data_IF_748421312399
#
_entry.id   IF_748421312399
#
_cell.length_a   1.000
_cell.length_b   1.000
_cell.length_c   1.000
_cell.angle_alpha   90.00
_cell.angle_beta   90.00
_cell.angle_gamma   90.00
#
_symmetry.space_group_name_H-M   'P 1'
#
loop_
_entity.id
_entity.type
_entity.pdbx_description
1 polymer ?
#
# COMPACT_ATOMS: atom_id res chain seq x y z
N UNK A 1 26.74 -7.66 16.44
CA UNK A 1 26.27 -7.96 14.81
C UNK A 1 27.65 -9.07 14.85
N UNK A 2 27.32 -9.92 14.26
CA UNK A 2 28.31 -11.12 13.58
C UNK A 2 29.65 -10.43 12.57
N UNK A 3 29.25 -9.90 11.64
CA UNK A 3 29.79 -8.77 11.13
C UNK A 3 29.84 -7.27 11.24
N UNK A 4 30.71 -6.74 12.05
CA UNK A 4 30.59 -5.26 12.89
C UNK A 4 31.01 -3.94 11.97
N UNK A 5 31.92 -4.40 10.83
CA UNK A 5 32.24 -3.57 10.10
C UNK A 5 31.20 -3.52 8.45
N UNK A 6 30.48 -4.48 8.25
CA UNK A 6 29.34 -4.47 7.30
C UNK A 6 28.10 -3.73 7.15
N UNK A 7 28.30 -2.78 6.68
CA UNK A 7 26.97 -1.65 6.92
C UNK A 7 25.72 -2.38 6.74
N UNK A 8 24.38 -2.49 7.62
CA UNK A 8 23.05 -3.10 7.24
C UNK A 8 22.23 -1.67 6.67
N UNK A 9 21.80 -2.15 5.51
CA UNK A 9 20.83 -1.59 4.87
C UNK A 9 19.62 -2.09 4.77
N UNK A 10 18.61 -1.24 5.20
CA UNK A 10 16.90 -1.66 5.17
C UNK A 10 16.38 -1.15 4.35
N UNK A 11 15.41 -1.26 3.50
CA UNK A 11 14.52 -0.57 2.29
C UNK A 11 13.13 -1.75 2.13
N UNK A 12 12.48 -1.22 1.65
CA UNK A 12 10.96 -2.36 1.17
C UNK A 12 9.83 -0.59 1.72
N UNK A 13 8.50 -1.45 1.59
CA UNK A 13 7.46 -0.53 2.00
C UNK A 13 7.65 -0.24 3.58
N UNK A 14 7.65 -1.19 4.35
CA UNK A 14 7.51 -1.57 5.79
C UNK A 14 8.75 -0.51 6.32
N UNK A 15 9.67 -0.34 5.94
CA UNK A 15 11.09 0.81 6.28
C UNK A 15 10.59 1.67 6.03
N UNK A 16 10.17 2.05 4.50
CA UNK A 16 9.71 3.28 3.94
C UNK A 16 9.08 4.13 4.90
N UNK A 17 7.58 3.26 5.11
CA UNK A 17 7.38 3.76 6.01
C UNK A 17 6.77 3.94 7.70
N UNK A 18 7.97 3.52 8.28
CA UNK A 18 8.82 3.48 9.46
C UNK A 18 9.58 4.45 9.65
N UNK A 19 10.17 4.98 8.58
CA UNK A 19 11.64 6.13 8.62
C UNK A 19 11.21 7.30 9.25
N UNK A 20 10.25 7.58 9.67
CA UNK A 20 10.09 8.68 11.25
C UNK A 20 9.32 8.07 12.11
N UNK A 21 9.07 9.28 13.30
CA UNK A 21 7.78 9.11 14.02
C UNK A 21 6.63 8.27 13.70
N UNK A 22 6.04 7.18 14.09
CA UNK A 22 4.92 6.81 13.44
C UNK A 22 4.00 6.53 14.33
N UNK A 23 3.07 6.12 13.96
CA UNK A 23 1.80 5.28 14.71
C UNK A 23 1.95 4.01 14.53
N UNK A 24 2.33 2.98 15.35
CA UNK A 24 1.90 1.51 15.22
C UNK A 24 0.85 0.71 15.67
N UNK A 25 0.05 0.46 15.00
CA UNK A 25 -1.44 -0.53 15.92
C UNK A 25 -1.61 -1.24 16.43
N UNK A 26 -0.17 -1.94 16.56
CA UNK A 26 -0.38 -3.44 17.43
C UNK A 26 0.02 -2.94 18.63
N UNK A 27 0.85 -1.88 19.15
CA UNK A 27 1.06 -1.28 20.39
C UNK A 27 0.22 -0.92 20.92
N UNK A 28 -0.63 0.14 20.03
CA UNK A 28 -1.72 1.66 20.08
C UNK A 28 -0.30 2.40 20.94
N UNK A 29 0.74 2.62 20.24
CA UNK A 29 1.50 3.73 20.60
C UNK A 29 2.10 4.19 19.03
N UNK A 30 2.99 5.45 19.40
CA UNK A 30 3.63 6.19 18.49
C UNK A 30 5.51 5.05 19.04
N UNK A 31 5.92 4.61 17.73
CA UNK A 31 7.12 4.62 17.83
C UNK A 31 8.03 5.43 16.70
N UNK A 32 9.43 5.50 17.68
CA UNK A 32 10.49 6.23 16.45
C UNK A 32 11.02 5.98 15.32
N UNK A 33 11.90 6.33 14.97
CA UNK A 33 11.85 5.83 13.35
C UNK A 33 12.39 4.16 13.18
N UNK A 34 12.41 3.34 12.71
CA UNK A 34 12.74 1.81 12.53
C UNK A 34 14.26 1.88 12.49
N UNK A 35 14.97 2.75 11.87
CA UNK A 35 16.35 2.96 12.29
C UNK A 35 17.20 3.35 13.97
N UNK A 36 16.38 4.12 14.44
CA UNK A 36 16.07 4.02 16.09
C UNK A 36 16.38 2.58 16.64
N UNK A 37 15.45 1.62 16.04
CA UNK A 37 15.08 0.65 16.90
C UNK A 37 15.86 -0.51 16.45
N UNK A 38 16.19 -0.66 15.17
CA UNK A 38 16.58 -1.70 14.17
C UNK A 38 18.50 -1.58 14.26
N UNK A 39 19.20 -0.41 14.42
CA UNK A 39 20.51 -0.33 14.15
C UNK A 39 20.97 -0.24 13.14
N UNK A 40 20.00 -0.10 11.89
CA UNK A 40 20.50 0.40 10.55
C UNK A 40 21.54 0.53 10.30
N UNK A 41 22.41 0.55 9.58
CA UNK A 41 23.46 2.05 8.89
C UNK A 41 22.70 2.92 8.45
N UNK A 42 21.76 2.82 6.98
CA UNK A 42 21.31 3.14 6.13
C UNK A 42 19.81 2.79 5.84
N UNK A 43 18.47 3.98 5.52
CA UNK A 43 17.31 3.19 4.97
C UNK A 43 17.38 3.94 3.68
N UNK A 44 16.91 2.90 2.98
CA UNK A 44 16.26 3.47 1.41
C UNK A 44 14.89 3.28 1.53
N UNK A 45 14.06 4.29 0.89
CA UNK A 45 12.89 4.90 1.39
C UNK A 45 12.31 4.87 -0.61
N UNK A 46 11.09 4.58 -0.31
CA UNK A 46 10.12 4.63 -1.30
C UNK A 46 10.61 3.74 -2.27
N UNK A 47 10.45 3.92 -4.26
CA UNK A 47 11.63 3.04 -5.10
C UNK A 47 12.53 3.10 -4.75
N UNK A 48 13.34 2.16 -4.72
CA UNK A 48 14.41 2.30 -4.26
C UNK A 48 15.70 1.76 -5.68
N UNK A 49 14.81 1.28 -6.68
CA UNK A 49 16.19 0.87 -7.60
C UNK A 49 17.23 1.71 -7.95
N UNK A 50 16.91 3.08 -8.72
CA UNK A 50 17.94 3.71 -8.58
C UNK A 50 18.87 4.13 -7.40
N UNK A 51 18.22 3.75 -6.06
CA UNK A 51 19.33 4.16 -4.75
C UNK A 51 19.81 2.76 -4.84
N UNK A 52 19.32 1.78 -4.32
CA UNK A 52 20.21 0.22 -4.44
C UNK A 52 21.35 0.32 -5.22
N UNK A 53 21.12 0.73 -6.24
CA UNK A 53 22.13 0.60 -7.53
C UNK A 53 23.62 1.55 -7.30
N UNK A 54 23.17 2.91 -7.22
CA UNK A 54 23.94 4.10 -6.10
C UNK A 54 24.81 3.40 -5.00
N UNK A 55 24.01 2.91 -3.84
CA UNK A 55 24.99 2.31 -2.87
C UNK A 55 25.47 1.57 -3.57
N UNK A 56 25.30 -0.02 -4.16
CA UNK A 56 26.05 -1.35 -4.33
C UNK A 56 27.20 -0.48 -5.26
N UNK A 57 27.37 0.30 -5.71
CA UNK A 57 28.64 1.36 -6.87
C UNK A 57 29.50 1.75 -5.74
N UNK A 58 28.46 2.91 -4.97
CA UNK A 58 29.56 3.32 -3.79
C UNK A 58 30.09 2.36 -2.53
N UNK A 59 29.72 1.07 -2.36
CA UNK A 59 30.57 0.20 -1.20
C UNK A 59 31.15 -0.67 -1.98
N UNK A 60 31.29 -1.13 -3.48
CA UNK A 60 32.36 -1.52 -4.22
C UNK A 60 33.35 -0.57 -4.53
N UNK A 61 33.23 0.79 -4.62
CA UNK A 61 34.27 1.74 -4.93
C UNK A 61 35.28 2.09 -3.07
N UNK A 62 34.57 1.32 -2.36
CA UNK A 62 35.40 1.43 -1.02
C UNK A 62 34.35 2.83 0.11
N UNK A 63 33.51 3.03 -0.81
CA UNK A 63 32.49 4.09 0.44
C UNK A 63 32.34 3.29 1.63
N UNK A 64 32.26 3.88 2.69
CA UNK A 64 31.60 3.59 3.89
C UNK A 64 30.15 4.01 4.05
N UNK A 65 29.59 3.76 5.41
CA UNK A 65 28.28 4.35 5.63
C UNK A 65 28.29 5.84 5.60
N UNK A 66 29.71 6.22 5.93
CA UNK A 66 28.87 7.91 6.28
C UNK A 66 29.33 8.52 4.72
N UNK A 67 30.01 8.06 3.68
CA UNK A 67 29.72 9.08 2.58
C UNK A 67 28.37 8.32 1.85
N UNK A 68 27.69 7.28 2.03
CA UNK A 68 26.33 7.14 1.75
C UNK A 68 25.20 8.09 2.22
N UNK A 69 25.69 8.79 3.68
CA UNK A 69 24.58 9.95 3.73
C UNK A 69 24.23 10.85 2.78
N UNK A 70 25.01 11.31 1.36
CA UNK A 70 24.97 12.11 0.59
C UNK A 70 24.23 11.77 -0.52
N UNK A 71 23.73 10.61 -0.28
CA UNK A 71 22.90 9.98 -1.89
C UNK A 71 21.45 10.43 -1.37
N UNK A 72 20.52 10.53 -2.32
CA UNK A 72 19.38 11.03 -2.02
C UNK A 72 18.29 9.97 -1.83
N UNK A 73 17.01 10.05 -1.36
CA UNK A 73 16.16 8.94 -1.07
C UNK A 73 16.70 7.79 0.51
N UNK A 74 17.85 8.24 0.83
CA UNK A 74 18.04 7.47 2.09
C UNK A 74 17.49 8.21 3.40
N UNK A 75 17.55 7.57 4.10
CA UNK A 75 17.20 7.97 5.94
C UNK A 75 18.26 7.49 6.54
N UNK A 76 18.85 8.45 7.47
CA UNK A 76 19.97 7.41 8.60
C UNK A 76 19.85 8.62 9.86
N UNK A 77 20.73 8.02 11.04
CA UNK A 77 20.86 8.11 12.34
C UNK A 77 22.35 9.30 12.13
N UNK A 78 22.20 10.83 12.55
CA UNK A 78 23.23 11.60 13.15
C UNK A 78 23.55 12.24 13.79
N UNK A 79 24.50 12.81 14.16
CA UNK A 79 24.79 13.46 15.84
C UNK A 79 24.66 14.75 15.64
N UNK A 80 24.37 16.00 16.79
CA UNK A 80 24.43 17.48 16.11
C UNK A 80 25.13 17.61 15.65
N UNK A 81 26.70 17.23 15.51
CA UNK A 81 27.60 18.09 14.28
C UNK A 81 27.39 17.72 13.23
N UNK A 82 26.26 17.36 12.69
CA UNK A 82 25.94 16.73 11.19
C UNK A 82 25.07 17.60 10.85
N UNK A 83 23.95 17.82 11.67
CA UNK A 83 23.07 18.37 11.79
C UNK A 83 22.93 20.23 11.67
N UNK A 84 24.43 20.39 12.52
CA UNK A 84 24.90 22.07 12.38
C UNK A 84 25.30 22.56 11.05
N UNK A 85 25.72 21.31 10.07
CA UNK A 85 26.36 21.80 8.96
C UNK A 85 25.43 21.39 7.79
N UNK A 86 23.94 20.97 8.40
CA UNK A 86 23.22 21.26 7.16
C UNK A 86 22.83 22.77 6.62
N UNK A 87 22.40 23.08 5.12
CA UNK A 87 21.82 24.49 4.79
C UNK A 87 20.53 24.44 5.70
N UNK A 88 20.68 25.63 6.55
CA UNK A 88 19.36 25.75 6.99
C UNK A 88 18.05 25.92 5.98
N UNK A 89 17.95 26.68 4.77
CA UNK A 89 17.52 26.90 3.98
C UNK A 89 16.76 25.75 3.14
N UNK A 90 16.93 24.65 3.29
CA UNK A 90 17.28 23.44 2.72
C UNK A 90 16.84 22.18 3.76
N UNK A 91 16.47 22.73 4.56
CA UNK A 91 16.04 21.78 5.63
C UNK A 91 14.78 21.93 6.71
N UNK A 92 14.25 21.40 6.60
CA UNK A 92 12.67 21.05 7.78
C UNK A 92 12.94 20.89 9.08
N UNK A 93 13.12 21.24 9.95
CA UNK A 93 12.98 20.45 11.78
C UNK A 93 11.77 19.79 11.45
N UNK A 94 11.48 18.79 12.29
CA UNK A 94 10.06 18.15 12.59
C UNK A 94 10.67 18.25 14.08
N UNK A 95 8.98 18.13 14.85
CA UNK A 95 8.99 18.17 16.11
C UNK A 95 9.45 16.54 16.79
N UNK A 96 10.05 16.82 18.06
CA UNK A 96 10.94 15.39 17.91
C UNK A 96 10.43 13.89 18.49
N UNK A 97 10.68 12.94 18.67
CA UNK A 97 9.94 11.76 18.56
C UNK A 97 9.15 12.09 20.32
N UNK A 98 9.64 12.51 20.81
CA UNK A 98 9.13 12.72 22.70
C UNK A 98 8.26 13.96 22.40
N UNK A 99 8.43 14.77 21.58
CA UNK A 99 7.44 15.81 21.69
C UNK A 99 6.01 15.22 21.22
N UNK A 100 6.16 14.64 20.05
CA UNK A 100 5.10 13.69 19.29
C UNK A 100 4.49 13.02 20.13
N UNK A 101 5.12 12.09 21.37
CA UNK A 101 4.90 11.63 22.27
C UNK A 101 3.87 12.02 23.63
N UNK A 102 4.20 13.32 24.03
CA UNK A 102 3.50 14.04 24.61
C UNK A 102 2.46 15.13 24.41
N UNK A 103 2.53 15.41 22.85
CA UNK A 103 1.34 16.12 22.48
C UNK A 103 1.03 15.75 20.46
N UNK A 104 0.19 15.16 20.84
CA UNK A 104 -1.09 14.44 19.51
C UNK A 104 -0.91 15.43 18.08
N UNK A 105 -1.00 16.52 18.65
CA UNK A 105 -0.91 17.71 17.94
C UNK A 105 0.48 17.79 16.71
N UNK A 106 1.61 17.72 18.07
CA UNK A 106 2.68 17.94 17.23
C UNK A 106 3.13 16.43 16.24
N UNK A 107 2.73 16.08 16.38
CA UNK A 107 2.48 14.52 15.99
C UNK A 107 1.97 14.80 14.22
N UNK A 108 1.12 15.38 14.32
CA UNK A 108 -0.48 15.62 13.06
C UNK A 108 0.73 16.66 12.84
N UNK A 109 1.07 17.72 13.50
CA UNK A 109 2.25 18.78 12.39
C UNK A 109 2.76 18.59 11.72
N UNK A 110 3.54 17.73 12.46
CA UNK A 110 4.58 16.45 11.51
C UNK A 110 4.23 15.73 10.38
N UNK A 111 3.18 15.06 10.34
CA UNK A 111 2.40 14.52 9.40
C UNK A 111 2.33 15.41 8.29
N UNK A 112 1.32 16.80 8.32
CA UNK A 112 1.48 17.55 7.46
C UNK A 112 2.29 18.45 6.69
N UNK A 113 4.03 18.26 7.06
CA UNK A 113 5.20 18.63 6.25
C UNK A 113 5.36 17.01 5.51
N UNK A 114 5.29 16.07 6.19
CA UNK A 114 5.69 14.74 5.07
C UNK A 114 5.00 14.55 3.89
N UNK A 115 3.56 14.67 4.45
CA UNK A 115 2.82 14.37 3.53
C UNK A 115 2.80 15.70 2.40
N UNK A 116 3.30 16.78 2.66
CA UNK A 116 3.19 17.89 1.87
C UNK A 116 4.35 17.87 1.00
N UNK A 117 5.56 17.64 1.58
CA UNK A 117 7.32 16.91 0.64
C UNK A 117 7.12 16.16 -0.20
N UNK A 118 6.14 14.66 0.67
CA UNK A 118 5.86 13.29 -0.29
C UNK A 118 5.59 13.73 -1.73
N UNK A 119 4.27 14.79 -1.63
CA UNK A 119 3.80 15.55 -3.01
C UNK A 119 3.79 15.98 -4.10
N UNK A 120 5.13 16.60 -3.24
CA UNK A 120 6.06 17.64 -4.71
C UNK A 120 6.38 16.86 -5.50
N UNK A 121 6.90 16.86 -6.94
CA UNK A 121 7.25 16.88 -8.08
C UNK A 121 8.87 16.68 -8.01
N UNK A 122 9.57 17.24 -7.57
CA UNK A 122 10.38 18.03 -6.92
C UNK A 122 11.18 18.29 -5.96
N UNK A 123 11.42 17.65 -5.14
CA UNK A 123 11.36 18.02 -3.38
C UNK A 123 12.71 18.06 -3.47
N UNK A 124 13.14 19.05 -2.56
CA UNK A 124 14.45 19.62 -2.40
C UNK A 124 15.15 19.84 -0.73
N UNK A 125 14.72 19.67 0.44
CA UNK A 125 14.44 19.72 1.58
C UNK A 125 14.52 18.55 1.88
N UNK A 126 15.83 18.56 3.13
CA UNK A 126 16.23 17.38 4.33
C UNK A 126 14.96 17.73 5.12
N UNK A 127 14.24 16.55 5.41
CA UNK A 127 13.81 16.42 7.22
C UNK A 127 14.59 15.92 8.23
N UNK A 128 14.61 16.60 9.35
CA UNK A 128 15.25 16.23 10.25
C UNK A 128 14.13 15.98 11.41
N UNK A 129 14.33 14.84 12.27
CA UNK A 129 13.43 14.35 13.15
C UNK A 129 14.30 14.10 14.73
N UNK A 130 14.23 14.94 15.35
CA UNK A 130 15.28 14.67 16.79
C UNK A 130 14.58 13.29 17.41
N UNK A 131 15.57 12.37 18.03
CA UNK A 131 15.59 11.29 18.42
C UNK A 131 16.12 10.53 19.75
N UNK A 132 16.10 11.21 20.97
CA UNK A 132 16.52 10.95 22.23
C UNK A 132 18.22 11.92 21.76
N UNK A 133 19.02 11.54 21.72
CA UNK A 133 20.57 12.00 21.75
C UNK A 133 20.74 12.07 20.12
N UNK A 134 20.08 11.38 19.51
CA UNK A 134 20.42 11.29 17.77
C UNK A 134 19.45 12.20 16.66
N UNK A 135 19.90 12.33 15.71
CA UNK A 135 18.76 12.86 14.74
C UNK A 135 18.20 11.65 13.76
N UNK A 136 17.11 11.40 13.12
CA UNK A 136 16.46 10.63 12.14
C UNK A 136 17.17 11.85 10.86
N UNK A 137 17.54 11.61 9.67
CA UNK A 137 17.85 13.14 8.53
C UNK A 137 17.30 11.97 7.78
N UNK A 138 16.56 12.81 7.00
CA UNK A 138 15.55 11.88 5.58
C UNK A 138 16.02 12.76 4.18
N UNK A 139 17.18 12.32 3.67
CA UNK A 139 17.44 13.33 2.36
C UNK A 139 16.29 13.48 1.63
N UNK A 140 16.32 14.47 0.10
CA UNK A 140 14.99 14.47 -0.24
C UNK A 140 14.98 13.12 -1.24
N UNK A 141 13.65 12.75 -1.65
CA UNK A 141 13.95 11.85 -2.71
C UNK A 141 14.19 12.29 -3.85
N UNK A 142 14.64 11.08 -5.25
CA UNK A 142 14.67 11.03 -6.46
C UNK A 142 14.03 11.33 -7.06
N UNK A 143 14.27 12.22 -8.31
CA UNK A 143 12.70 12.60 -9.24
C UNK A 143 12.39 11.11 -9.65
N UNK A 144 11.15 10.87 -9.96
CA UNK A 144 10.25 9.66 -10.83
C UNK A 144 11.50 9.34 -11.76
N UNK A 145 11.25 8.01 -11.41
CA UNK A 145 11.74 6.89 -12.73
C UNK A 145 11.46 7.24 -13.66
N UNK A 146 12.58 7.42 -14.92
CA UNK A 146 12.07 7.61 -16.33
C UNK A 146 11.59 5.70 -16.91
N UNK A 147 10.81 5.92 -18.00
CA UNK A 147 10.19 4.75 -18.41
C UNK A 147 11.31 3.38 -19.00
N UNK A 148 12.26 4.20 -18.97
CA UNK A 148 13.36 3.08 -19.34
C UNK A 148 14.10 2.66 -18.43
N UNK A 149 14.03 3.18 -17.45
CA UNK A 149 14.83 3.20 -15.99
C UNK A 149 13.83 2.00 -15.15
N UNK A 150 12.19 2.34 -15.48
CA UNK A 150 11.33 1.25 -15.01
C UNK A 150 11.36 -0.25 -15.63
N UNK A 151 11.23 0.23 -17.06
CA UNK A 151 11.38 -0.94 -18.08
C UNK A 151 12.58 -2.11 -18.13
N UNK A 152 13.89 -1.18 -17.34
CA UNK A 152 15.12 -1.83 -17.02
C UNK A 152 14.97 -2.50 -15.84
N UNK A 153 14.10 -2.39 -14.65
CA UNK A 153 13.89 -3.01 -13.82
C UNK A 153 12.70 -4.09 -14.07
N UNK A 154 11.96 -4.06 -14.85
CA UNK A 154 11.24 -4.92 -15.49
C UNK A 154 11.28 -6.14 -16.08
N UNK A 155 12.01 -5.77 -16.74
CA UNK A 155 13.23 -6.84 -18.23
C UNK A 155 14.56 -7.71 -17.48
N UNK A 156 14.32 -7.22 -16.27
CA UNK A 156 15.29 -8.20 -15.28
C UNK A 156 14.91 -9.59 -15.13
N UNK A 157 16.18 -10.60 -15.54
CA UNK A 157 15.70 -12.10 -15.62
C UNK A 157 15.26 -12.57 -14.32
N UNK A 158 13.97 -12.23 -14.13
CA UNK A 158 13.46 -13.06 -13.64
C UNK A 158 13.46 -14.42 -12.94
N UNK A 159 13.17 -15.38 -12.13
CA UNK A 159 13.03 -16.93 -12.33
C UNK A 159 11.42 -16.92 -12.46
N UNK A 160 10.38 -15.76 -11.99
CA UNK A 160 9.04 -16.49 -12.03
C UNK A 160 8.96 -17.62 -11.18
N UNK A 161 9.31 -18.06 -9.96
CA UNK A 161 9.21 -19.35 -9.11
C UNK A 161 9.12 -19.41 -7.92
N UNK A 162 8.62 -19.60 -7.48
CA UNK A 162 8.80 -19.86 -5.66
C UNK A 162 10.18 -20.52 -5.14
N UNK A 163 10.59 -19.84 -4.09
CA UNK A 163 11.74 -20.31 -3.44
C UNK A 163 11.93 -21.84 -3.73
N UNK A 164 13.56 -22.19 -3.72
CA UNK A 164 13.49 -23.50 -3.49
C UNK A 164 13.08 -24.18 -2.12
N UNK A 165 13.27 -23.59 -1.13
CA UNK A 165 12.76 -24.04 0.27
C UNK A 165 11.25 -24.21 0.55
N UNK A 166 10.33 -23.51 -0.28
CA UNK A 166 9.40 -23.73 -0.29
C UNK A 166 9.24 -25.88 -1.68
N UNK A 167 9.45 -26.24 -1.86
CA UNK A 167 9.70 -27.35 -2.83
C UNK A 167 8.92 -28.58 -1.84
N UNK A 168 8.06 -29.30 -2.33
CA UNK A 168 7.52 -30.12 -0.73
C UNK A 168 6.44 -29.80 0.08
N UNK A 169 6.63 -28.15 0.21
CA UNK A 169 5.60 -27.61 1.66
C UNK A 169 4.19 -27.25 1.20
N UNK A 170 3.80 -27.20 -0.20
CA UNK A 170 2.32 -27.35 -0.77
C UNK A 170 2.48 -25.97 -1.40
N UNK A 171 1.48 -25.91 -1.89
CA UNK A 171 1.52 -24.27 -2.82
C UNK A 171 1.34 -23.20 -1.67
N UNK A 172 1.59 -21.98 -2.69
CA UNK A 172 1.94 -20.59 -2.00
C UNK A 172 0.17 -20.21 -2.31
N UNK A 173 -0.76 -19.66 -1.86
CA UNK A 173 -2.18 -18.99 -2.06
C UNK A 173 -1.58 -17.79 -2.82
N UNK A 174 -0.86 -16.89 -2.47
CA UNK A 174 -0.54 -16.22 -3.08
C UNK A 174 0.56 -15.74 -3.87
N UNK A 175 1.11 -16.89 -4.27
CA UNK A 175 1.84 -16.93 -5.66
C UNK A 175 0.96 -17.43 -6.83
N UNK A 176 -0.01 -18.45 -6.13
CA UNK A 176 -1.07 -19.13 -7.17
C UNK A 176 -1.63 -17.44 -7.87
N UNK A 177 -2.07 -16.78 -6.98
CA UNK A 177 -2.96 -15.56 -7.15
C UNK A 177 -1.94 -15.00 -8.70
N UNK A 178 -0.85 -14.62 -8.05
CA UNK A 178 0.05 -13.66 -8.90
C UNK A 178 1.24 -13.98 -10.37
N UNK A 179 1.12 -15.18 -10.05
CA UNK A 179 2.40 -15.56 -11.11
C UNK A 179 2.01 -15.12 -12.46
N UNK A 180 0.81 -15.43 -13.00
CA UNK A 180 0.50 -14.81 -14.23
C UNK A 180 0.10 -12.97 -14.45
N UNK A 181 0.40 -12.78 -13.52
CA UNK A 181 0.43 -11.02 -13.72
C UNK A 181 0.74 -10.47 -14.17
N UNK A 182 1.23 -9.20 -14.50
CA UNK A 182 1.65 -8.01 -15.34
C UNK A 182 1.46 -6.47 -15.02
N UNK A 183 2.42 -6.24 -14.47
CA UNK A 183 2.38 -4.36 -13.83
C UNK A 183 2.60 -3.86 -14.67
N UNK A 184 2.02 -2.83 -15.30
CA UNK A 184 1.90 -1.90 -16.19
C UNK A 184 2.53 -0.99 -15.80
N UNK A 185 2.28 0.07 -14.33
CA UNK A 185 3.20 1.28 -13.78
C UNK A 185 3.09 1.42 -12.25
N UNK A 186 3.73 2.10 -12.05
CA UNK A 186 3.56 2.63 -10.52
C UNK A 186 3.65 4.21 -10.59
N UNK A 187 3.20 3.68 -9.37
CA UNK A 187 2.55 5.28 -8.49
C UNK A 187 0.75 5.64 -8.44
N UNK A 188 0.22 6.27 -7.82
CA UNK A 188 -1.20 6.59 -7.47
C UNK A 188 -1.57 8.40 -7.41
N UNK A 189 -2.24 8.58 -8.46
CA UNK A 189 -2.94 10.28 -8.21
C UNK A 189 -3.90 10.03 -6.82
N UNK A 190 -4.45 9.01 -6.75
CA UNK A 190 -5.36 8.58 -5.84
C UNK A 190 -5.70 9.73 -4.27
N UNK A 191 -4.43 9.74 -3.80
CA UNK A 191 -4.10 10.30 -2.71
C UNK A 191 -5.36 9.80 -1.45
N UNK A 192 -5.98 8.89 -1.36
CA UNK A 192 -6.90 8.09 -0.59
C UNK A 192 -6.34 7.74 1.21
N UNK A 193 -6.54 8.58 2.07
CA UNK A 193 -5.85 9.01 3.25
C UNK A 193 -5.79 7.52 4.17
N UNK A 194 -6.28 6.70 3.42
CA UNK A 194 -5.73 5.44 4.67
C UNK A 194 -5.07 4.55 3.68
N UNK A 195 -4.25 4.71 2.41
CA UNK A 195 -3.89 3.83 1.47
C UNK A 195 -2.66 4.81 1.57
N UNK A 196 -0.92 3.48 1.66
CA UNK A 196 0.12 4.18 1.17
C UNK A 196 0.73 4.02 0.36
N UNK A 197 0.07 3.61 -0.85
CA UNK A 197 0.54 4.10 -2.12
C UNK A 197 0.92 4.57 -2.81
N UNK A 198 0.69 5.80 -2.36
CA UNK A 198 0.78 7.09 -2.94
C UNK A 198 2.34 7.90 -1.76
N UNK A 199 2.13 7.33 -0.30
CA UNK A 199 3.50 7.44 0.57
C UNK A 199 4.88 6.30 -0.12
N UNK A 200 4.39 5.49 -0.41
CA UNK A 200 5.56 4.55 -0.99
C UNK A 200 6.09 4.80 -2.19
N UNK A 201 5.07 4.64 -3.22
CA UNK A 201 5.13 4.58 -5.06
C UNK A 201 5.37 5.99 -5.32
N UNK A 202 5.11 6.56 -4.62
CA UNK A 202 4.79 8.27 -5.04
C UNK A 202 3.21 8.85 -6.07
N UNK A 203 2.73 10.05 -5.83
CA UNK A 203 1.80 10.24 -6.82
C UNK A 203 1.55 10.22 -7.93
N UNK A 204 2.88 10.68 -8.67
CA UNK A 204 3.12 10.45 -10.17
C UNK A 204 3.21 9.32 -10.89
N UNK A 205 2.39 9.02 -12.16
CA UNK A 205 2.38 7.75 -12.37
C UNK A 205 3.67 7.96 -13.38
N UNK A 206 4.48 6.71 -13.42
CA UNK A 206 5.58 6.26 -13.85
C UNK A 206 4.95 5.07 -14.93
N UNK A 207 4.99 4.97 -15.79
CA UNK A 207 4.43 4.03 -16.84
C UNK A 207 5.48 3.21 -17.51
N UNK A 208 5.31 1.69 -17.35
CA UNK A 208 6.58 0.85 -18.68
C UNK A 208 5.97 1.18 -20.10
N UNK A 209 6.68 0.80 -21.11
CA UNK A 209 6.79 1.40 -22.53
C UNK A 209 5.79 -0.34 -22.88
N UNK A 210 4.83 0.01 -23.99
CA UNK A 210 4.59 -1.01 -24.53
C UNK A 210 5.25 -2.27 -24.86
N UNK A 211 6.81 -1.94 -25.70
CA UNK A 211 7.58 -3.28 -25.83
C UNK A 211 7.79 -4.04 -24.10
N UNK A 212 8.28 -3.25 -23.54
CA UNK A 212 8.53 -4.40 -22.26
C UNK A 212 7.59 -4.54 -21.71
N UNK A 213 6.06 -3.99 -21.57
CA UNK A 213 4.87 -5.22 -21.00
C UNK A 213 4.36 -6.14 -21.97
N UNK A 214 4.69 -6.15 -23.37
CA UNK A 214 4.68 -7.18 -24.42
C UNK A 214 5.47 -8.10 -24.34
N UNK A 215 6.67 -8.05 -24.50
CA UNK A 215 8.22 -9.08 -23.95
C UNK A 215 7.89 -9.80 -22.40
N UNK A 216 7.11 -9.15 -21.62
CA UNK A 216 6.64 -9.69 -20.32
C UNK A 216 5.58 -10.56 -20.48
N UNK A 217 4.60 -10.06 -21.31
CA UNK A 217 3.24 -11.20 -21.59
C UNK A 217 3.58 -12.50 -22.36
N UNK A 218 4.61 -12.07 -23.65
CA UNK A 218 4.91 -13.15 -24.36
C UNK A 218 5.83 -13.68 -22.92
N UNK A 219 6.55 -13.77 -22.52
CA UNK A 219 7.00 -14.93 -21.26
C UNK A 219 6.37 -15.25 -20.56
N UNK A 220 5.48 -14.77 -19.73
CA UNK A 220 4.38 -15.00 -19.01
C UNK A 220 3.52 -16.30 -19.78
N UNK A 221 3.26 -15.90 -21.42
CA UNK A 221 2.51 -17.39 -22.41
C UNK A 221 3.68 -18.37 -22.44
N UNK A 222 4.96 -18.02 -22.34
CA UNK A 222 5.33 -18.93 -22.27
C UNK A 222 6.01 -19.93 -21.23
N UNK A 223 5.82 -19.59 -20.04
CA UNK A 223 5.78 -20.44 -18.88
C UNK A 223 5.11 -21.64 -19.04
N UNK A 224 5.64 -22.49 -17.69
CA UNK A 224 4.77 -24.10 -17.89
C UNK A 224 3.61 -23.80 -16.90
N UNK A 225 2.89 -24.94 -17.36
CA UNK A 225 0.92 -24.29 -16.33
C UNK A 225 0.28 -23.53 -16.82
N UNK A 226 1.25 -22.24 -18.12
CA UNK A 226 -0.10 -21.06 -18.34
C UNK A 226 -0.85 -21.79 -19.24
N UNK A 227 -2.33 -21.82 -19.26
CA UNK A 227 -3.34 -22.04 -19.51
C UNK A 227 -4.09 -21.19 -20.47
N UNK A 228 -3.17 -19.73 -20.91
CA UNK A 228 -3.90 -18.54 -21.96
C UNK A 228 -4.41 -17.69 -21.09
N UNK A 229 -4.70 -17.56 -19.56
CA UNK A 229 -5.17 -16.68 -18.92
C UNK A 229 -3.98 -15.71 -18.03
N UNK A 230 -4.17 -14.46 -18.24
CA UNK A 230 -3.49 -13.66 -17.60
C UNK A 230 -4.33 -13.13 -16.13
N UNK A 231 -3.97 -13.57 -15.05
CA UNK A 231 -4.82 -13.01 -14.02
C UNK A 231 -4.79 -11.77 -13.49
N UNK A 232 -4.55 -10.48 -14.13
CA UNK A 232 -4.17 -9.56 -13.70
C UNK A 232 -2.80 -8.30 -14.91
N UNK A 233 -3.61 -7.93 -15.30
CA UNK A 233 -3.10 -6.81 -16.00
C UNK A 233 -3.26 -5.31 -15.53
N UNK A 234 -2.29 -5.05 -14.53
CA UNK A 234 -3.14 -3.84 -13.89
C UNK A 234 -1.93 -3.22 -13.28
N UNK A 235 -2.24 -2.57 -11.99
CA UNK A 235 -1.30 -1.98 -11.13
C UNK A 235 -1.29 -1.50 -10.40
N UNK A 236 -1.53 -0.49 -9.12
CA UNK A 236 -1.48 0.40 -8.00
C UNK A 236 -3.39 0.49 -8.05
N UNK A 237 -3.89 1.22 -9.25
CA UNK A 237 -4.80 1.52 -10.09
C UNK A 237 -5.14 1.22 -11.43
N UNK A 238 -5.23 0.21 -11.72
CA UNK A 238 -5.34 -0.74 -12.64
C UNK A 238 -5.12 0.70 -14.39
N UNK A 239 -6.34 1.52 -14.48
CA UNK A 239 -6.45 2.39 -15.02
C UNK A 239 -6.06 3.94 -14.79
N UNK A 240 -4.81 3.78 -14.35
CA UNK A 240 -4.39 4.99 -14.31
C UNK A 240 -3.00 5.19 -15.63
N UNK A 241 -2.63 4.10 -16.22
CA UNK A 241 -1.41 3.98 -17.46
C UNK A 241 -1.60 5.25 -18.01
N UNK A 242 -0.42 5.97 -18.07
CA UNK A 242 0.32 6.95 -18.77
C UNK A 242 -0.81 8.42 -18.85
N UNK A 243 -1.49 8.32 -17.51
CA UNK A 243 -2.08 9.52 -17.33
C UNK A 243 -1.70 10.62 -16.21
N UNK A 244 -1.52 12.04 -15.80
CA UNK A 244 -0.97 12.71 -15.59
C UNK A 244 -1.29 13.73 -15.78
N UNK A 245 -0.14 15.07 -15.73
CA UNK A 245 -0.70 16.65 -15.86
C UNK A 245 -0.77 16.58 -17.20
N UNK A 246 -1.29 17.39 -17.89
CA UNK A 246 -1.07 17.83 -18.91
C UNK A 246 0.02 19.01 -19.08
N UNK A 247 -0.21 20.07 -18.01
CA UNK A 247 0.52 20.66 -17.85
C UNK A 247 1.94 20.67 -16.74
N UNK A 248 3.01 20.16 -17.05
CA UNK A 248 4.07 19.68 -15.94
C UNK A 248 4.74 21.08 -15.02
N UNK A 249 4.53 21.79 -15.45
CA UNK A 249 4.92 23.27 -14.48
C UNK A 249 4.23 23.33 -13.79
N UNK A 250 2.23 22.79 -13.92
CA UNK A 250 1.69 23.55 -13.10
C UNK A 250 1.65 22.31 -12.08
N UNK A 251 2.16 20.71 -12.30
CA UNK A 251 2.46 19.77 -11.34
C UNK A 251 3.53 20.01 -10.25
N UNK A 252 4.76 20.86 -10.99
CA UNK A 252 5.66 21.44 -9.94
C UNK A 252 5.86 22.20 -8.72
N UNK A 253 4.54 23.08 -9.17
CA UNK A 253 4.37 23.70 -7.96
C UNK A 253 2.93 23.38 -6.92
N UNK A 254 2.24 22.16 -7.56
CA UNK A 254 1.18 21.27 -7.14
C UNK A 254 1.91 20.40 -5.35
N UNK A 255 0.99 21.36 -4.54
CA UNK A 255 1.06 20.89 -3.04
C UNK A 255 0.12 19.80 -2.60
N UNK A 256 -1.02 19.42 -3.60
CA UNK A 256 -2.10 18.63 -3.33
C UNK A 256 -1.43 17.41 -3.36
N UNK A 257 -1.99 16.80 -2.22
CA UNK A 257 -2.13 15.42 -1.99
C UNK A 257 -2.56 14.48 -2.75
N UNK A 258 -3.90 14.86 -3.17
CA UNK A 258 -4.55 14.20 -4.48
C UNK A 258 -5.03 14.61 -5.88
N UNK A 259 -5.22 13.67 -6.76
CA UNK A 259 -5.40 14.51 -8.10
C UNK A 259 -6.63 14.65 -8.58
N UNK A 260 -7.80 14.10 -7.48
CA UNK A 260 -9.09 13.44 -7.59
C UNK A 260 -10.00 13.85 -6.43
N UNK A 261 -9.21 14.69 -5.34
CA UNK A 261 -9.89 14.92 -3.98
C UNK A 261 -9.39 16.46 -3.70
N UNK A 262 -10.43 17.94 -3.17
CA UNK A 262 -12.12 17.52 -3.05
C UNK A 262 -12.39 17.02 -4.52
N UNK A 263 -11.94 17.92 -5.71
CA UNK A 263 -12.18 17.61 -6.59
C UNK A 263 -11.04 16.97 -8.28
N UNK A 264 -11.78 16.24 -9.43
CA UNK A 264 -10.72 15.80 -10.01
C UNK A 264 -10.12 17.51 -10.59
N UNK A 265 -8.53 17.49 -10.75
CA UNK A 265 -7.66 18.55 -10.81
C UNK A 265 -8.27 18.94 -12.36
N UNK A 266 -8.04 19.92 -13.06
CA UNK A 266 -8.32 20.48 -14.04
C UNK A 266 -7.34 20.42 -15.45
N UNK A 267 -6.27 20.13 -14.49
CA UNK A 267 -4.62 19.85 -15.13
C UNK A 267 -4.80 18.17 -15.11
N UNK A 268 -5.58 17.12 -14.93
CA UNK A 268 -5.35 16.15 -15.20
C UNK A 268 -5.79 15.62 -16.52
N UNK A 269 -4.83 14.42 -17.54
CA UNK A 269 -5.24 13.89 -18.57
C UNK A 269 -5.65 12.80 -17.83
N UNK A 270 -6.71 12.35 -17.90
CA UNK A 270 -7.42 10.93 -17.93
C UNK A 270 -7.86 10.53 -18.74
N UNK A 271 -7.18 10.65 -20.16
CA UNK A 271 -7.34 9.61 -21.32
C UNK A 271 -7.12 8.00 -21.38
N UNK A 272 -7.95 6.87 -21.81
CA UNK A 272 -7.69 5.85 -21.63
C UNK A 272 -7.56 4.77 -22.85
N UNK A 273 -7.32 5.85 -23.64
CA UNK A 273 -6.92 5.27 -25.31
C UNK A 273 -5.54 4.91 -24.89
N UNK A 274 -4.61 5.17 -24.28
CA UNK A 274 -3.66 4.29 -24.68
C UNK A 274 -3.74 2.84 -23.79
N UNK A 275 -4.26 3.23 -22.90
CA UNK A 275 -4.30 1.87 -22.00
C UNK A 275 -5.28 0.98 -22.86
N UNK A 276 -6.51 1.48 -23.78
CA UNK A 276 -7.28 0.27 -24.01
C UNK A 276 -6.87 -0.12 -25.54
N UNK A 277 -5.61 0.64 -25.96
CA UNK A 277 -4.67 0.61 -27.11
C UNK A 277 -3.66 -0.98 -26.82
N UNK A 278 -2.90 -0.85 -25.59
CA UNK A 278 -2.22 -1.72 -24.85
C UNK A 278 -2.90 -2.99 -24.67
N UNK A 279 -3.98 -3.20 -24.13
CA UNK A 279 -5.29 -4.17 -24.05
C UNK A 279 -5.81 -4.55 -24.96
N UNK A 280 -5.77 -4.26 -26.61
CA UNK A 280 -5.72 -4.76 -27.64
C UNK A 280 -4.87 -5.47 -28.14
N UNK A 281 -3.04 -4.90 -28.56
CA UNK A 281 -2.10 -5.22 -28.60
C UNK A 281 -1.80 -6.70 -27.83
N UNK A 282 -2.41 -6.83 -26.03
CA UNK A 282 -1.57 -7.58 -24.94
C UNK A 282 -3.05 -8.67 -25.59
N UNK A 283 -4.02 -8.55 -25.74
CA UNK A 283 -4.86 -10.06 -26.40
C UNK A 283 -4.53 -10.53 -28.07
N UNK A 284 -3.82 -9.69 -28.20
CA UNK A 284 -3.42 -10.37 -29.94
C UNK A 284 -1.51 -11.15 -29.85
N UNK A 285 -1.42 -11.04 -28.66
CA UNK A 285 -0.27 -12.15 -28.32
C UNK A 285 -0.01 -13.31 -27.85
N UNK A 286 0.38 -14.51 -29.15
CA UNK A 286 -0.07 -15.81 -29.47
C UNK A 286 -0.22 -16.43 -28.00
N UNK A 287 -1.11 -17.25 -27.91
CA UNK A 287 -1.17 -17.98 -26.13
C UNK A 287 -1.89 -17.29 -25.48
N UNK A 288 -2.18 -16.12 -25.79
CA UNK A 288 -3.53 -15.22 -24.61
C UNK A 288 -4.77 -15.29 -25.23
N UNK A 289 -5.54 -16.07 -24.35
CA UNK A 289 -7.01 -15.91 -24.70
C UNK A 289 -7.30 -14.80 -24.14
N UNK A 290 -7.60 -14.60 -22.57
CA UNK A 290 -7.78 -13.59 -21.94
C UNK A 290 -6.91 -12.99 -21.30
N UNK A 291 -7.00 -11.82 -20.82
CA UNK A 291 -6.38 -11.01 -20.06
C UNK A 291 -7.07 -10.32 -19.06
N UNK A 292 -7.20 -10.69 -17.83
CA UNK A 292 -8.53 -10.46 -16.94
C UNK A 292 -7.29 -8.99 -16.11
N UNK A 293 -8.66 -8.10 -15.59
CA UNK A 293 -7.84 -6.99 -14.85
C UNK A 293 -8.69 -7.50 -13.34
N UNK A 294 -7.54 -7.46 -12.41
CA UNK A 294 -8.10 -7.84 -10.79
C UNK A 294 -7.66 -7.09 -10.16
N UNK A 295 -6.73 -6.30 -10.76
CA UNK A 295 -6.52 -4.88 -9.88
C UNK A 295 -7.72 -3.42 -9.88
N UNK A 296 -8.18 -3.19 -8.59
CA UNK A 296 -8.91 -1.88 -8.56
C UNK A 296 -8.70 -0.99 -9.56
N UNK A 297 -9.99 -0.47 -10.19
CA UNK A 297 -10.29 0.44 -10.88
C UNK A 297 -10.62 1.81 -10.31
N UNK A 298 -10.28 2.88 -10.86
CA UNK A 298 -10.99 4.16 -10.09
C UNK A 298 -11.62 4.48 -11.59
N UNK A 299 -13.56 4.69 -10.90
CA UNK A 299 -14.62 5.51 -11.53
C UNK A 299 -14.87 6.30 -12.03
N UNK A 300 -14.12 7.08 -10.97
CA UNK A 300 -13.91 8.34 -10.52
C UNK A 300 -12.96 9.25 -11.75
N UNK A 301 -12.30 8.34 -12.52
CA UNK A 301 -11.69 8.50 -14.07
C UNK A 301 -12.41 8.26 -15.19
N UNK A 302 -13.74 8.28 -15.45
CA UNK A 302 -14.66 7.87 -16.48
C UNK A 302 -14.61 8.81 -17.22
N UNK A 303 -15.15 9.12 -17.99
CA UNK A 303 -15.36 10.40 -18.99
C UNK A 303 -16.27 9.65 -20.14
N UNK A 304 -16.91 8.13 -19.62
CA UNK A 304 -18.34 7.98 -20.56
C UNK A 304 -17.89 6.48 -20.35
N UNK A 305 -18.89 5.43 -20.79
CA UNK A 305 -19.19 4.31 -20.56
C UNK A 305 -17.65 3.17 -21.86
N UNK A 306 -16.99 3.94 -22.19
CA UNK A 306 -16.18 2.91 -23.28
C UNK A 306 -14.93 2.34 -22.45
N UNK A 307 -14.37 2.83 -21.44
CA UNK A 307 -13.45 2.06 -20.87
C UNK A 307 -14.01 1.07 -19.99
N UNK A 308 -15.48 1.01 -19.46
CA UNK A 308 -15.94 0.01 -18.70
C UNK A 308 -16.46 -1.07 -19.49
N UNK A 309 -17.37 -0.77 -20.65
CA UNK A 309 -17.64 -1.62 -22.06
C UNK A 309 -16.52 -2.53 -21.84
N UNK A 310 -15.49 -1.85 -22.33
CA UNK A 310 -14.29 -2.57 -23.49
C UNK A 310 -13.66 -3.93 -21.87
N UNK A 311 -13.60 -3.37 -20.75
CA UNK A 311 -13.16 -3.83 -20.10
C UNK A 311 -14.67 -5.25 -19.54
N UNK A 312 -15.53 -4.74 -19.46
CA UNK A 312 -16.94 -5.81 -19.20
C UNK A 312 -16.84 -7.30 -20.53
N UNK A 313 -16.61 -6.58 -21.62
CA UNK A 313 -16.51 -7.46 -22.76
C UNK A 313 -15.36 -8.14 -22.92
N UNK A 314 -14.57 -7.84 -22.59
CA UNK A 314 -13.08 -8.19 -22.94
C UNK A 314 -11.84 -8.68 -21.71
N UNK A 315 -12.33 -8.23 -20.63
CA UNK A 315 -11.09 -7.98 -19.66
C UNK A 315 -12.00 -8.39 -18.21
N UNK A 316 -13.14 -9.10 -18.07
CA UNK A 316 -13.56 -9.52 -16.73
C UNK A 316 -13.81 -10.91 -16.49
N UNK A 317 -13.31 -11.60 -15.40
CA UNK A 317 -13.71 -13.02 -15.32
C UNK A 317 -15.38 -13.07 -15.18
N UNK A 318 -16.12 -11.99 -14.85
CA UNK A 318 -17.47 -12.18 -14.71
C UNK A 318 -17.55 -11.61 -13.61
N UNK A 319 -16.99 -11.31 -12.97
CA UNK A 319 -16.57 -10.43 -11.17
C UNK A 319 -15.48 -9.16 -11.13
N UNK A 320 -16.24 -7.62 -11.62
CA UNK A 320 -15.63 -6.59 -11.21
C UNK A 320 -15.33 -5.98 -9.80
N UNK A 321 -14.50 -5.94 -9.78
CA UNK A 321 -14.42 -5.19 -8.18
C UNK A 321 -13.96 -4.41 -8.49
N UNK A 322 -14.82 -3.07 -7.46
CA UNK A 322 -14.20 -2.03 -7.33
C UNK A 322 -14.39 -1.47 -5.86
N UNK A 323 -13.97 -0.75 -5.69
CA UNK A 323 -13.83 0.08 -4.25
C UNK A 323 -14.49 1.56 -3.77
N UNK A 324 -15.74 1.63 -3.60
CA UNK A 324 -16.54 2.92 -2.98
C UNK A 324 -16.21 3.36 -1.54
N UNK A 325 -15.59 2.35 -0.54
CA UNK A 325 -15.45 2.33 0.72
C UNK A 325 -15.97 2.80 1.47
N UNK A 326 -17.20 3.35 1.40
CA UNK A 326 -18.30 4.11 2.12
C UNK A 326 -19.46 4.71 1.29
N UNK A 327 -20.54 4.74 2.25
CA UNK A 327 -21.83 5.64 1.03
C UNK A 327 -22.11 6.76 1.76
N UNK A 328 -21.21 7.39 2.86
CA UNK A 328 -21.76 8.55 3.80
C UNK A 328 -20.65 9.32 3.02
N UNK A 329 -20.95 10.58 2.69
CA UNK A 329 -20.12 11.53 2.05
C UNK A 329 -19.03 12.04 3.03
N UNK A 330 -19.66 12.22 4.26
CA UNK A 330 -18.64 12.64 5.33
C UNK A 330 -17.42 11.67 5.77
N UNK A 331 -17.63 10.69 5.77
CA UNK A 331 -17.05 9.55 5.68
C UNK A 331 -15.84 9.54 4.81
N UNK A 332 -16.36 9.17 3.09
CA UNK A 332 -15.43 9.41 2.24
C UNK A 332 -15.01 10.41 1.89
N UNK A 333 -15.46 11.96 2.15
CA UNK A 333 -14.57 12.78 2.00
C UNK A 333 -12.79 12.94 3.14
N UNK A 334 -13.66 11.74 4.67
CA UNK A 334 -11.56 12.05 5.47
C UNK A 334 -11.18 10.90 4.60
N UNK A 335 -12.22 9.63 4.14
CA UNK A 335 -11.41 8.82 2.88
C UNK A 335 -10.45 9.43 1.75
N UNK A 336 -10.98 10.98 1.20
CA UNK A 336 -10.67 11.52 0.20
C UNK A 336 -10.61 10.28 -1.01
N UNK A 337 -12.51 9.75 -0.63
CA UNK A 337 -13.19 9.31 -2.10
C UNK A 337 -14.14 9.95 -2.45
N UNK A 338 -14.62 9.83 -3.87
CA UNK A 338 -15.41 10.31 -4.57
C UNK A 338 -16.89 10.19 -3.73
N UNK A 339 -17.82 11.14 -4.34
CA UNK A 339 -19.06 11.50 -3.33
C UNK A 339 -19.37 9.61 -3.89
N UNK A 340 -20.61 9.18 -3.22
CA UNK A 340 -21.20 7.90 -3.23
C UNK A 340 -22.39 7.60 -4.41
N UNK A 341 -22.97 8.89 -5.03
CA UNK A 341 -23.65 8.98 -6.40
C UNK A 341 -22.56 8.57 -7.70
N UNK A 342 -21.16 8.82 -7.78
CA UNK A 342 -20.65 8.30 -8.59
C UNK A 342 -20.32 6.50 -8.76
N UNK A 343 -20.34 6.25 -7.38
CA UNK A 343 -20.98 4.83 -7.57
C UNK A 343 -22.13 4.10 -7.90
N UNK A 344 -23.43 5.11 -7.48
CA UNK A 344 -24.34 4.73 -7.99
C UNK A 344 -24.62 4.89 -9.72
N UNK A 345 -24.34 5.42 -10.23
CA UNK A 345 -23.79 5.68 -11.89
C UNK A 345 -22.72 4.57 -12.15
N UNK A 346 -22.27 4.26 -11.96
CA UNK A 346 -21.30 3.25 -12.06
C UNK A 346 -22.04 1.57 -11.92
N UNK A 347 -23.20 1.82 -11.21
CA UNK A 347 -23.48 0.52 -10.84
C UNK A 347 -24.95 0.22 -12.01
N UNK A 348 -25.26 1.82 -12.31
CA UNK A 348 -26.25 1.88 -13.57
C UNK A 348 -25.37 1.75 -14.37
N UNK A 349 -24.56 1.47 -15.24
CA UNK A 349 -23.71 1.88 -16.40
C UNK A 349 -23.15 0.12 -16.45
N UNK A 350 -23.02 -0.24 -15.11
CA UNK A 350 -22.32 -1.74 -15.04
C UNK A 350 -23.95 -2.81 -15.68
N UNK A 351 -24.97 -2.30 -14.72
CA UNK A 351 -26.16 -3.15 -15.10
C UNK A 351 -26.71 -2.75 -16.90
N UNK A 352 -26.83 -1.57 -17.39
CA UNK A 352 -27.09 -1.42 -18.25
C UNK A 352 -25.80 -2.09 -19.46
N UNK A 353 -24.66 -2.17 -19.33
CA UNK A 353 -24.02 -3.08 -20.33
C UNK A 353 -24.34 -4.49 -20.06
N UNK A 354 -24.01 -4.77 -19.07
CA UNK A 354 -24.68 -6.32 -18.60
C UNK A 354 -25.72 -7.00 -19.38
N UNK A 355 -27.13 -6.39 -19.43
CA UNK A 355 -28.10 -6.33 -19.86
C UNK A 355 -28.40 -6.49 -21.90
N UNK A 356 -27.38 -5.47 -21.87
CA UNK A 356 -27.16 -5.31 -23.65
C UNK A 356 -26.42 -5.99 -24.24
N UNK A 357 -25.31 -6.62 -23.70
CA UNK A 357 -24.12 -7.88 -23.65
C UNK A 357 -24.82 -9.02 -23.49
N UNK A 358 -26.09 -9.19 -22.69
CA UNK A 358 -26.47 -10.46 -21.98
C UNK A 358 -25.05 -11.06 -21.48
N UNK A 359 -24.75 -10.39 -20.36
CA UNK A 359 -23.17 -10.65 -19.47
C UNK A 359 -24.12 -11.39 -18.06
N UNK A 360 -23.99 -12.64 -17.60
CA UNK A 360 -23.91 -13.02 -15.99
C UNK A 360 -23.22 -12.12 -14.94
N UNK A 361 -22.84 -10.67 -15.38
CA UNK A 361 -21.38 -10.24 -14.90
C UNK A 361 -22.41 -10.03 -13.45
N UNK A 362 -21.32 -9.78 -12.40
CA UNK A 362 -21.62 -9.54 -11.05
C UNK A 362 -20.06 -8.38 -10.49
N UNK A 363 -21.39 -6.83 -10.17
CA UNK A 363 -20.10 -5.92 -9.69
C UNK A 363 -20.47 -6.12 -7.96
N UNK A 364 -18.68 -5.79 -7.41
CA UNK A 364 -18.47 -6.36 -6.33
C UNK A 364 -17.99 -5.23 -5.09
N UNK A 365 -18.54 -4.42 -4.78
CA UNK A 365 -18.11 -3.59 -4.01
C UNK A 365 -17.59 -3.66 -2.59
N UNK A 366 -16.17 -3.34 -2.10
CA UNK A 366 -15.79 -3.05 -0.74
C UNK A 366 -15.66 -2.16 -0.21
N UNK A 367 -15.99 -2.50 1.30
CA UNK A 367 -16.06 -1.13 1.56
C UNK A 367 -15.11 -1.09 3.13
N UNK A 368 -15.28 -0.39 3.49
CA UNK A 368 -14.17 -0.41 5.21
C UNK A 368 -15.02 0.06 6.13
N UNK A 369 -15.36 -0.23 7.29
CA UNK A 369 -15.37 -0.27 8.47
C UNK A 369 -14.77 0.28 9.66
N UNK A 370 -15.35 1.30 10.91
CA UNK A 370 -14.28 2.00 11.25
C UNK A 370 -13.10 2.88 10.93
N UNK A 371 -13.28 3.35 9.91
CA UNK A 371 -12.18 4.53 9.70
C UNK A 371 -12.44 5.82 10.62
N UNK A 372 -11.65 6.41 10.92
CA UNK A 372 -11.77 7.68 11.36
C UNK A 372 -13.15 8.58 10.93
N UNK A 373 -13.92 9.35 11.80
CA UNK A 373 -14.89 9.76 11.19
C UNK A 373 -16.20 8.79 10.75
N UNK A 374 -16.02 7.83 10.93
CA UNK A 374 -17.60 6.68 10.74
C UNK A 374 -18.01 6.24 11.90
N UNK A 375 -19.05 6.50 11.98
CA UNK A 375 -19.76 6.05 13.46
C UNK A 375 -20.84 5.40 13.09
N UNK A 376 -21.25 4.69 14.28
CA UNK A 376 -21.73 3.24 14.26
C UNK A 376 -23.23 3.59 13.56
N UNK A 377 -23.46 4.52 13.18
CA UNK A 377 -24.95 5.31 12.88
C UNK A 377 -24.50 5.26 11.19
N UNK A 378 -23.51 5.64 10.89
CA UNK A 378 -22.92 5.68 9.29
C UNK A 378 -22.55 4.32 8.81
N UNK A 379 -22.15 3.54 9.61
CA UNK A 379 -21.97 1.82 9.25
C UNK A 379 -23.87 1.27 9.12
N UNK A 380 -24.67 1.73 9.90
CA UNK A 380 -26.03 1.11 9.62
C UNK A 380 -26.70 1.80 8.53
N UNK A 381 -26.52 3.36 8.00
CA UNK A 381 -26.68 4.05 6.75
C UNK A 381 -26.43 2.85 5.29
N UNK A 382 -24.77 2.55 5.99
CA UNK A 382 -24.63 1.81 5.08
C UNK A 382 -25.08 0.75 4.38
N UNK A 383 -25.16 0.10 5.23
CA UNK A 383 -26.12 -1.11 5.53
C UNK A 383 -27.40 -0.98 4.72
N UNK A 384 -28.06 0.18 5.20
CA UNK A 384 -29.35 -0.09 4.79
C UNK A 384 -29.16 -0.03 3.20
N UNK A 385 -28.52 0.94 3.27
CA UNK A 385 -28.01 1.75 1.63
C UNK A 385 -27.62 0.67 0.57
N UNK A 386 -26.68 -0.38 1.18
CA UNK A 386 -25.90 -1.47 0.38
C UNK A 386 -27.02 -2.79 0.31
N UNK A 387 -27.35 -3.35 1.12
CA UNK A 387 -28.22 -4.48 1.33
C UNK A 387 -29.82 -3.70 1.16
N UNK A 388 -30.23 -3.14 1.55
CA UNK A 388 -31.84 -3.06 1.26
C UNK A 388 -32.03 -2.35 0.22
N UNK A 389 -31.21 -1.45 -0.76
CA UNK A 389 -31.89 -0.38 -1.49
C UNK A 389 -30.79 -1.03 -2.61
N UNK A 390 -29.84 -1.35 -2.60
CA UNK A 390 -28.57 -1.73 -3.88
C UNK A 390 -28.92 -3.53 -4.00
N UNK A 391 -29.84 -3.97 -3.15
CA UNK A 391 -29.21 -5.21 -2.73
C UNK A 391 -27.99 -5.95 -3.32
N UNK A 392 -26.78 -5.92 -2.89
CA UNK A 392 -25.47 -6.34 -2.70
C UNK A 392 -25.88 -7.43 -1.84
N UNK A 393 -24.91 -8.59 -2.19
CA UNK A 393 -24.77 -9.86 -0.97
C UNK A 393 -23.55 -9.43 -0.88
N UNK A 394 -22.46 -8.88 0.19
CA UNK A 394 -21.49 -8.31 0.63
C UNK A 394 -20.65 -9.76 1.24
N UNK A 395 -19.47 -10.35 0.17
CA UNK A 395 -18.83 -10.94 0.83
C UNK A 395 -17.49 -10.46 2.13
N UNK A 396 -17.36 -9.46 2.56
CA UNK A 396 -16.84 -8.93 3.28
C UNK A 396 -16.90 -7.60 4.04
N UNK A 397 -16.71 -6.88 4.94
CA UNK A 397 -16.67 -5.60 5.61
C UNK A 397 -15.38 -5.53 6.14
N UNK A 398 -14.21 -4.69 5.79
CA UNK A 398 -13.17 -4.78 6.57
C UNK A 398 -12.77 -3.68 7.28
N UNK A 399 -12.19 -4.25 8.52
CA UNK A 399 -12.40 -3.11 9.99
C UNK A 399 -10.96 -2.31 9.19
N UNK A 400 -10.66 -0.86 9.52
CA UNK A 400 -9.68 -0.11 8.74
C UNK A 400 -8.61 -0.71 10.01
N UNK A 401 -7.38 -1.08 9.21
CA UNK A 401 -5.93 -0.88 9.83
C UNK A 401 -5.15 -0.09 9.76
N UNK A 402 -5.34 0.94 10.35
CA UNK A 402 -4.13 1.93 10.60
C UNK A 402 -2.80 1.97 10.18
N UNK A 403 -1.84 2.22 9.19
CA UNK A 403 -1.26 2.01 8.53
C UNK A 403 -0.32 3.01 8.23
N UNK A 404 1.01 2.98 9.17
CA UNK A 404 2.36 4.05 9.20
C UNK A 404 1.98 4.91 7.99
N UNK A 405 2.55 6.39 8.23
CA UNK A 405 2.58 7.06 7.27
C UNK A 405 1.28 7.85 6.07
N UNK A 406 -0.23 7.33 6.77
CA UNK A 406 -1.20 7.59 6.26
C UNK A 406 -2.09 8.69 7.30
N UNK A 407 -2.75 9.48 6.51
CA UNK A 407 -3.59 10.54 7.10
C UNK A 407 -4.74 10.16 8.14
N UNK A 408 -5.08 8.83 7.74
CA UNK A 408 -6.08 7.87 8.55
C UNK A 408 -5.30 7.28 9.73
N UNK A 409 -3.81 6.97 9.45
CA UNK A 409 -3.53 6.53 11.16
C UNK A 409 -3.20 7.95 11.86
N UNK A 410 -2.97 8.94 11.29
CA UNK A 410 -2.86 10.21 12.13
C UNK A 410 -3.67 10.30 12.85
N UNK A 411 -5.17 10.52 12.39
CA UNK A 411 -6.64 10.62 12.41
C UNK A 411 -7.39 9.55 13.59
N UNK A 412 -6.51 8.46 13.69
CA UNK A 412 -7.04 7.06 14.33
C UNK A 412 -6.20 7.70 15.79
N UNK A 413 -5.05 7.91 15.83
CA UNK A 413 -4.03 8.35 16.59
C UNK A 413 -4.33 9.67 17.79
N UNK A 414 -4.84 10.71 16.78
CA UNK A 414 -4.87 11.96 17.14
C UNK A 414 -6.19 11.80 17.66
N UNK A 415 -7.37 11.65 17.06
CA UNK A 415 -8.80 12.26 17.28
C UNK A 415 -8.91 13.57 16.68
N UNK A 416 -8.28 13.89 15.71
CA UNK A 416 -8.33 15.26 15.25
C UNK A 416 -7.96 15.23 13.59
N UNK A 417 -8.45 15.80 13.08
CA UNK A 417 -7.83 15.98 11.34
C UNK A 417 -6.89 17.14 11.53
N UNK A 418 -5.48 16.88 10.69
CA UNK A 418 -3.86 17.86 11.47
C UNK A 418 -4.23 18.56 10.68
N UNK A 419 -5.01 19.15 9.33
CA UNK A 419 -4.94 20.49 8.54
C UNK A 419 -6.55 21.01 8.96
N UNK A 420 -7.46 20.84 9.17
CA UNK A 420 -8.86 21.38 9.69
C UNK A 420 -8.63 21.85 11.23
N UNK A 421 -7.84 21.01 12.13
CA UNK A 421 -8.16 20.61 13.57
C UNK A 421 -9.50 20.41 14.06
N UNK A 422 -10.45 19.52 13.76
CA UNK A 422 -11.78 19.04 14.03
C UNK A 422 -11.63 18.41 14.33
N UNK A 423 -11.87 18.06 15.46
CA UNK A 423 -12.25 16.58 16.37
C UNK A 423 -12.80 15.86 15.25
N UNK A 424 -12.81 14.51 15.43
CA UNK A 424 -13.09 13.49 14.79
C UNK A 424 -13.37 12.10 15.42
N UNK A 425 -14.67 11.19 15.24
CA UNK A 425 -15.06 10.62 16.04
C UNK A 425 -13.98 9.02 15.73
N UNK A 426 -13.54 8.34 16.40
CA UNK A 426 -12.92 7.01 16.66
C UNK A 426 -13.50 6.05 17.16
N UNK A 427 -14.05 4.85 16.32
CA UNK A 427 -14.08 3.90 16.70
C UNK A 427 -12.67 2.73 17.50
N UNK A 428 -11.86 2.87 18.81
CA UNK A 428 -11.10 2.23 19.60
C UNK A 428 -11.20 0.87 19.66
N UNK A 429 -11.84 0.88 20.20
CA UNK A 429 -12.77 -0.84 21.17
C UNK A 429 -12.76 -1.87 20.29
N UNK A 430 -12.26 -2.81 20.34
CA UNK A 430 -13.21 -3.96 19.64
C UNK A 430 -14.45 -4.24 19.56
N UNK A 431 -15.53 -3.49 20.46
CA UNK A 431 -16.85 -3.84 20.50
C UNK A 431 -17.24 -2.90 19.81
N UNK A 432 -16.74 -1.68 19.41
CA UNK A 432 -17.63 -0.22 19.05
C UNK A 432 -16.55 -1.13 17.44
N UNK A 433 -16.20 -1.38 16.97
CA UNK A 433 -15.73 -2.31 15.66
C UNK A 433 -16.53 -3.48 15.56
N UNK A 434 -16.90 -4.34 16.41
CA UNK A 434 -18.06 -5.49 16.25
C UNK A 434 -19.13 -5.06 15.74
N UNK A 435 -19.79 -3.84 16.80
CA UNK A 435 -20.94 -3.24 16.32
C UNK A 435 -21.11 -2.82 15.38
N UNK A 436 -20.11 -2.30 14.60
CA UNK A 436 -20.70 -1.56 12.94
C UNK A 436 -20.27 -3.09 12.38
N UNK A 437 -19.62 -3.82 12.36
CA UNK A 437 -19.78 -4.81 11.08
C UNK A 437 -21.13 -5.55 11.47
N UNK A 438 -21.64 -5.51 12.93
CA UNK A 438 -23.05 -6.55 13.06
C UNK A 438 -24.26 -6.22 12.34
N UNK A 439 -24.02 -5.39 11.41
CA UNK A 439 -25.32 -4.91 10.45
C UNK A 439 -25.28 -5.82 8.89
N UNK A 440 -24.26 -6.40 8.73
CA UNK A 440 -23.79 -6.71 7.80
C UNK A 440 -23.82 -8.31 7.69
N UNK A 441 -23.72 -9.05 9.10
CA UNK A 441 -23.64 -10.32 9.50
C UNK A 441 -24.32 -10.96 10.92
N UNK A 442 -24.95 -9.93 10.85
CA UNK A 442 -26.03 -10.49 11.95
C UNK A 442 -27.25 -11.65 12.03
N UNK A 443 -26.96 -12.75 11.00
CA UNK A 443 -27.59 -13.55 10.90
C UNK A 443 -26.76 -14.86 11.04
N UNK A 444 -25.40 -14.70 10.52
CA UNK A 444 -24.40 -15.84 10.60
C UNK A 444 -23.55 -15.28 11.62
N UNK A 445 -23.87 -16.44 13.24
CA UNK A 445 -22.61 -16.28 13.93
C UNK A 445 -21.23 -16.70 13.04
N UNK A 446 -20.34 -15.92 13.17
CA UNK A 446 -18.90 -16.61 12.73
C UNK A 446 -18.48 -17.58 12.99
N UNK A 447 -18.36 -18.29 11.82
CA UNK A 447 -17.86 -19.51 12.00
C UNK A 447 -16.29 -20.02 12.91
N UNK A 448 -16.55 -20.60 13.91
CA UNK A 448 -14.93 -20.88 14.35
C UNK A 448 -13.93 -20.48 13.29
N UNK A 449 -12.74 -19.48 13.89
CA UNK A 449 -12.02 -19.00 12.94
C UNK A 449 -11.42 -20.21 12.71
N UNK A 450 -11.10 -20.83 11.59
CA UNK A 450 -10.27 -22.15 11.09
C UNK A 450 -8.87 -22.09 11.07
N UNK A 451 -8.43 -21.39 11.85
CA UNK A 451 -6.84 -20.49 11.86
C UNK A 451 -6.74 -21.58 13.19
N UNK A 452 -6.69 -22.86 13.30
CA UNK A 452 -6.65 -23.93 14.32
C UNK A 452 -4.97 -23.16 14.16
N UNK A 453 -4.17 -22.89 15.48
CA UNK A 453 -2.95 -22.66 15.89
C UNK A 453 -1.64 -24.21 15.21
N UNK A 454 -1.29 -24.27 14.35
CA UNK A 454 -0.23 -25.14 13.31
C UNK A 454 0.29 -25.57 14.55
N UNK A 455 0.04 -26.97 15.25
CA UNK A 455 1.32 -27.35 16.27
C UNK A 455 2.06 -27.24 15.97
N UNK A 456 3.58 -26.61 16.77
CA UNK A 456 5.19 -26.00 17.02
C UNK A 456 5.44 -27.70 16.70
N UNK A 457 5.42 -28.54 15.45
CA UNK A 457 6.01 -29.93 15.74
C UNK A 457 7.84 -30.11 16.56
N UNK A 458 7.95 -28.44 17.11
CA UNK A 458 9.57 -28.75 17.60
C UNK A 458 9.86 -29.11 19.10
N UNK A 459 8.53 -29.48 19.72
CA UNK A 459 8.98 -30.17 20.88
C UNK A 459 9.31 -31.51 20.54
N UNK A 460 10.01 -32.69 20.76
CA UNK A 460 10.30 -33.66 21.36
C UNK A 460 9.53 -34.28 22.64
N UNK A 461 8.18 -35.55 21.76
CA UNK A 461 7.35 -36.16 23.16
C UNK A 461 8.34 -36.47 23.83
N UNK A 462 8.68 -36.47 25.31
CA UNK A 462 9.27 -37.13 26.19
C UNK A 462 7.90 -38.08 26.76
N UNK A 463 8.48 -39.01 26.26
CA UNK A 463 7.43 -40.57 26.48
C UNK A 463 7.66 -40.75 27.88
N UNK A 464 7.34 -40.85 28.69
CA UNK A 464 7.06 -41.12 30.28
C UNK A 464 6.93 -42.48 30.18
N UNK A 465 8.11 -43.10 30.95
CA UNK A 465 7.95 -44.50 30.87
C UNK A 465 7.30 -44.80 32.17
N UNK A 466 6.52 -45.93 32.48
CA UNK A 466 5.64 -46.59 33.44
C UNK A 466 6.15 -47.20 34.35
N UNK A 467 6.05 -46.93 35.61
CA UNK A 467 6.70 -47.05 36.34
C UNK A 467 6.91 -49.08 37.31
N UNK A 468 7.57 -48.85 37.30
CA UNK A 468 8.03 -50.32 38.33
C UNK A 468 8.39 -50.30 40.02
N UNK A 469 8.53 -51.13 40.54
CA UNK A 469 8.40 -50.52 42.40
C UNK A 469 9.51 -51.12 42.92
N UNK A 470 9.37 -50.48 43.80
CA UNK A 470 10.64 -50.87 45.36
C UNK A 470 11.87 -51.26 45.03
N UNK A 471 12.72 -50.30 45.96
CA UNK A 471 13.52 -50.89 46.66
C UNK A 471 14.19 -49.77 47.70
N UNK A 472 14.79 -50.16 48.95
CA UNK A 472 14.96 -49.56 50.04
C UNK A 472 15.91 -48.83 50.21
N UNK A 473 16.03 -47.94 50.89
CA UNK A 473 17.07 -47.08 51.20
C UNK A 473 18.23 -48.06 52.38
N UNK A 474 19.23 -47.82 52.47
CA UNK A 474 20.11 -47.33 53.67
C UNK A 474 21.12 -46.29 53.71
N UNK A 475 21.31 -45.60 54.47
CA UNK A 475 22.44 -45.69 55.20
C UNK A 475 23.57 -44.32 55.19
N UNK A 476 22.89 -43.21 56.03
CA UNK A 476 23.39 -42.43 56.00
C UNK A 476 25.89 -42.53 56.67
N UNK A 477 26.46 -42.22 56.03
CA UNK A 477 27.80 -41.76 56.83
C UNK A 477 28.75 -40.87 56.25
N UNK A 478 28.92 -39.60 56.73
CA UNK A 478 29.78 -38.54 57.29
C UNK A 478 29.75 -37.43 56.05
#
# INVERSE_FOLDING_TARGET
RLYPHVPVVVGGIEASLRRLTHYDYWSDSLKPSVLAESGADLLIYGMGERVVQQVARALRNGYNAKLLRRIRQVAFLADESYVARLDPAATIRLHSYEECVRDKRAFGENFTVIETQSNLMEPEATLVEPTGDRYVVVTPPNATLTTEELDHSFDLPYERAPHPRYRGKGDIPAWEMIKFSVNIHRGCFGGCSFCTISAHQGKFINSRSERSILDEVRRVAAMPGFKGYLSDVGAPSANMYRMGGRDRELCRKCRRPSCLHPARCPNLCNDHRPLLALYEKIRAVKGIKKAFIGSGIRYDLFDGPAYLETVLKHHTSGRLKVAPEHTEDNVLKLMRKPPFALFERLNADFRRICDEEHLPYQLIPYFISSHPGCTEQDMKSLADKVLGRLHFNLEQVQDLTPTPMTLSSVMFWTGENPYTHERIYVARSQEEKRRQKSYFFGGRRPGPDRRKPVPDKRKPEVKGSAGHPGRKRPGKIR
#
